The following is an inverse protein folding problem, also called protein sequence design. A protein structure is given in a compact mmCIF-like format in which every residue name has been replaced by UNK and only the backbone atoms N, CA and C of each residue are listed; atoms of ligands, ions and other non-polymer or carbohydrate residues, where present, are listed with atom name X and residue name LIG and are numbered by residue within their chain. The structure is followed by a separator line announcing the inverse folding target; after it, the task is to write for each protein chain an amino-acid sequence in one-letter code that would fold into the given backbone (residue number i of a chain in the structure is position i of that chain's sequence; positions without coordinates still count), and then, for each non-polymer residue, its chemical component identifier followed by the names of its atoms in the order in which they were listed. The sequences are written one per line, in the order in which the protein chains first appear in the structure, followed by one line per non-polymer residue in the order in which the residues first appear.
data_IF_680118914553
#
_entry.id   IF_680118914553
#
_cell.length_a   1.000
_cell.length_b   1.000
_cell.length_c   1.000
_cell.angle_alpha   90.00
_cell.angle_beta   90.00
_cell.angle_gamma   90.00
#
_symmetry.space_group_name_H-M   'P 1'
#
loop_
_entity.id
_entity.type
_entity.pdbx_description
1 polymer ?
#
# COMPACT_ATOMS: atom_id res chain seq x y z
N UNK A 1 17.29 -3.05 -6.96
CA UNK A 1 17.47 -4.55 -6.51
C UNK A 1 16.72 -5.60 -7.38
N UNK A 2 17.54 -7.12 -7.45
CA UNK A 2 17.16 -8.10 -8.09
C UNK A 2 16.10 -8.73 -7.45
N UNK A 3 14.87 -8.90 -8.39
CA UNK A 3 13.64 -9.44 -8.22
C UNK A 3 14.24 -11.35 -7.61
N UNK A 4 13.88 -11.82 -6.64
CA UNK A 4 14.57 -13.11 -7.08
C UNK A 4 13.63 -14.18 -8.01
N UNK A 5 14.16 -14.96 -8.33
CA UNK A 5 13.62 -15.91 -9.43
C UNK A 5 14.11 -17.43 -8.55
N UNK A 6 12.58 -18.29 -8.81
CA UNK A 6 12.71 -19.32 -8.01
C UNK A 6 12.20 -20.31 -9.36
N UNK A 7 12.89 -21.81 -9.22
CA UNK A 7 12.53 -22.91 -9.55
C UNK A 7 11.20 -23.38 -9.17
N UNK A 8 10.78 -24.44 -10.65
CA UNK A 8 9.57 -24.84 -10.14
C UNK A 8 9.31 -25.62 -8.81
N UNK A 9 10.44 -26.05 -8.34
CA UNK A 9 10.40 -27.04 -7.55
C UNK A 9 10.89 -26.50 -6.18
N UNK A 10 11.26 -25.14 -6.20
CA UNK A 10 11.56 -24.27 -5.19
C UNK A 10 10.10 -23.14 -5.35
N UNK A 11 9.40 -23.16 -5.94
CA UNK A 11 8.11 -22.50 -6.12
C UNK A 11 7.06 -23.87 -5.72
N UNK A 12 7.22 -24.88 -6.00
CA UNK A 12 6.65 -26.21 -5.08
C UNK A 12 6.59 -26.01 -4.04
N UNK A 13 7.72 -26.25 -3.15
CA UNK A 13 7.94 -25.97 -1.92
C UNK A 13 7.41 -25.17 -1.12
N UNK A 14 7.47 -23.55 -1.61
CA UNK A 14 7.06 -22.75 -1.06
C UNK A 14 5.15 -22.94 -0.89
N UNK A 15 5.09 -22.93 -1.99
CA UNK A 15 3.43 -23.12 -1.85
C UNK A 15 2.79 -24.32 -1.11
N UNK A 16 3.63 -25.40 -0.93
CA UNK A 16 3.20 -26.66 -0.46
C UNK A 16 3.09 -27.84 -1.78
N UNK A 17 3.00 -27.76 -2.70
CA UNK A 17 2.26 -28.21 -3.95
C UNK A 17 3.36 -29.23 -4.53
N UNK A 18 3.02 -29.95 -5.21
CA UNK A 18 3.37 -30.50 -5.91
C UNK A 18 4.23 -30.00 -7.64
N UNK A 19 5.06 -29.97 -7.67
CA UNK A 19 6.00 -29.84 -8.99
C UNK A 19 4.61 -30.12 -10.32
N UNK A 20 4.41 -31.04 -10.04
CA UNK A 20 4.07 -30.86 -11.92
C UNK A 20 2.07 -30.32 -11.05
N UNK A 21 2.04 -29.89 -10.33
CA UNK A 21 0.80 -28.97 -10.08
C UNK A 21 0.96 -27.68 -10.18
N UNK A 22 2.73 -27.17 -10.15
CA UNK A 22 2.76 -25.99 -9.95
C UNK A 22 3.28 -25.90 -12.22
N UNK A 23 3.65 -26.50 -12.61
CA UNK A 23 3.25 -26.71 -13.82
C UNK A 23 2.39 -26.40 -14.38
N UNK A 24 1.37 -26.87 -14.09
CA UNK A 24 -0.50 -27.04 -14.26
C UNK A 24 -0.60 -25.65 -14.12
N UNK A 25 -0.60 -25.30 -13.31
CA UNK A 25 -0.55 -23.72 -13.31
C UNK A 25 -0.44 -23.16 -13.87
N UNK A 26 0.65 -22.85 -14.42
CA UNK A 26 1.81 -21.91 -15.24
C UNK A 26 1.14 -22.23 -16.62
N UNK A 27 0.77 -23.56 -16.87
CA UNK A 27 0.06 -23.63 -18.53
C UNK A 27 -0.89 -23.24 -18.37
N UNK A 28 -1.76 -23.40 -17.24
CA UNK A 28 -3.12 -22.59 -17.47
C UNK A 28 -3.28 -21.09 -17.37
N UNK A 29 -2.17 -20.43 -17.05
CA UNK A 29 -2.23 -18.90 -16.59
C UNK A 29 -2.19 -18.66 -15.64
N UNK A 30 -2.74 -19.47 -14.74
CA UNK A 30 -3.31 -18.91 -13.25
C UNK A 30 -2.29 -18.57 -12.39
N UNK A 31 -0.54 -19.14 -12.68
CA UNK A 31 0.79 -18.34 -12.10
C UNK A 31 1.67 -18.57 -13.24
N UNK A 32 2.19 -16.72 -13.01
CA UNK A 32 2.99 -16.59 -14.22
C UNK A 32 4.42 -17.19 -13.83
N UNK A 33 5.21 -17.51 -14.55
CA UNK A 33 6.15 -18.58 -15.41
C UNK A 33 6.94 -17.76 -16.61
N UNK A 34 8.39 -17.88 -16.47
CA UNK A 34 8.98 -17.20 -17.55
C UNK A 34 9.63 -18.42 -18.02
N UNK A 35 9.67 -18.85 -19.10
CA UNK A 35 10.49 -20.24 -19.53
C UNK A 35 11.72 -19.67 -19.57
N UNK A 36 12.92 -20.05 -19.53
CA UNK A 36 14.16 -19.24 -19.93
C UNK A 36 14.71 -21.07 -19.80
N UNK A 37 15.15 -21.35 -21.50
CA UNK A 37 15.86 -22.56 -22.03
C UNK A 37 14.71 -24.23 -21.63
N UNK A 38 14.88 -24.84 -21.26
CA UNK A 38 14.02 -26.19 -20.47
C UNK A 38 13.24 -25.78 -19.24
N UNK A 39 13.39 -24.93 -18.38
CA UNK A 39 12.91 -24.77 -17.37
C UNK A 39 11.94 -23.38 -17.11
N UNK A 40 11.59 -23.28 -16.40
CA UNK A 40 10.53 -22.46 -16.21
C UNK A 40 11.40 -21.42 -14.58
N UNK A 41 11.02 -20.66 -14.71
CA UNK A 41 11.06 -19.28 -13.57
C UNK A 41 10.14 -18.27 -13.10
N UNK A 42 9.95 -18.62 -11.77
CA UNK A 42 9.09 -17.99 -11.19
C UNK A 42 9.24 -16.66 -10.76
N UNK A 43 8.91 -15.73 -10.65
CA UNK A 43 9.32 -14.42 -9.90
C UNK A 43 8.91 -14.33 -8.55
N UNK A 44 9.65 -13.95 -7.63
CA UNK A 44 9.12 -13.99 -5.91
C UNK A 44 7.76 -13.34 -5.86
N UNK A 45 7.40 -12.01 -6.45
CA UNK A 45 6.53 -11.42 -6.77
C UNK A 45 5.18 -12.27 -7.34
N UNK A 46 5.22 -12.59 -8.48
CA UNK A 46 4.20 -13.92 -8.75
C UNK A 46 3.66 -14.62 -7.21
N UNK A 47 4.89 -15.12 -7.02
CA UNK A 47 4.76 -16.35 -5.90
C UNK A 47 4.05 -16.00 -5.10
N UNK A 48 3.90 -14.17 -4.41
CA UNK A 48 3.75 -13.71 -3.34
C UNK A 48 2.32 -13.43 -3.72
N UNK A 49 1.61 -13.21 -5.15
CA UNK A 49 0.45 -12.44 -5.71
C UNK A 49 -0.47 -13.80 -5.44
N UNK A 50 0.29 -15.29 -6.12
CA UNK A 50 -0.74 -16.56 -6.26
C UNK A 50 -0.72 -16.68 -4.63
N UNK A 51 -0.18 -16.72 -3.58
CA UNK A 51 -0.37 -17.46 -2.62
C UNK A 51 -1.86 -16.46 -1.70
N UNK A 52 -1.84 -15.27 -2.19
CA UNK A 52 -2.61 -14.19 -1.85
C UNK A 52 -1.57 -13.10 -0.64
N UNK A 53 -0.75 -13.55 -0.92
CA UNK A 53 0.09 -12.37 -0.41
C UNK A 53 0.12 -11.39 -1.02
N UNK A 54 -0.71 -10.66 -1.08
CA UNK A 54 -0.37 -9.12 -1.97
C UNK A 54 0.54 -8.46 -1.40
N UNK A 55 1.37 -7.82 -2.20
CA UNK A 55 2.56 -7.31 -1.62
C UNK A 55 2.66 -6.57 -0.41
N UNK A 56 2.88 -6.49 1.03
CA UNK A 56 3.11 -6.39 2.24
C UNK A 56 1.43 -6.84 2.79
N UNK A 57 1.03 -7.40 2.33
CA UNK A 57 0.08 -8.61 3.29
C UNK A 57 0.42 -9.03 3.78
N UNK A 58 0.66 -8.80 5.40
CA UNK A 58 1.20 -9.69 6.51
C UNK A 58 0.22 -11.00 6.21
N UNK A 59 0.38 -12.61 7.11
CA UNK A 59 -0.37 -13.38 7.47
C UNK A 59 -2.02 -12.93 6.93
N UNK A 60 -3.02 -13.69 6.20
CA UNK A 60 -4.28 -13.38 5.89
C UNK A 60 -4.73 -13.27 7.19
N UNK A 61 -4.99 -12.45 7.99
CA UNK A 61 -6.06 -12.24 8.76
C UNK A 61 -6.93 -10.75 8.30
N UNK A 62 -7.75 -10.34 9.70
CA UNK A 62 -8.09 -9.49 9.56
C UNK A 62 -7.93 -7.97 9.39
N UNK A 63 -8.00 -7.79 8.22
CA UNK A 63 -7.49 -6.01 8.34
C UNK A 63 -8.44 -5.18 8.63
N UNK A 64 -8.09 -4.14 9.52
CA UNK A 64 -8.85 -2.90 9.85
C UNK A 64 -8.40 -1.75 8.76
N UNK A 65 -9.50 -1.31 8.13
CA UNK A 65 -9.85 -0.40 6.82
C UNK A 65 -10.16 0.97 7.55
N UNK A 66 -9.70 1.83 7.86
CA UNK A 66 -9.71 3.24 8.48
C UNK A 66 -10.35 4.51 7.40
N UNK A 67 -11.52 4.69 7.52
CA UNK A 67 -11.63 6.36 6.37
C UNK A 67 -12.07 6.99 7.58
N UNK A 68 -11.35 8.10 7.89
CA UNK A 68 -11.10 9.36 8.04
C UNK A 68 -11.65 10.56 8.10
N UNK A 69 -12.36 11.30 8.47
CA UNK A 69 -12.43 12.89 8.08
C UNK A 69 -12.33 13.86 8.83
N UNK A 70 -11.00 14.47 8.80
CA UNK A 70 -10.63 15.34 9.53
C UNK A 70 -10.90 16.74 9.26
N UNK A 71 -11.04 17.93 10.43
CA UNK A 71 -11.52 19.11 9.59
C UNK A 71 -10.35 19.69 10.44
N UNK A 72 -10.01 21.13 10.03
CA UNK A 72 -9.36 21.25 10.57
C UNK A 72 -9.90 23.29 10.48
N UNK A 73 -10.03 24.26 11.69
CA UNK A 73 -10.82 24.51 11.21
C UNK A 73 -9.86 26.39 11.60
N UNK A 74 -10.59 27.72 11.39
CA UNK A 74 -9.56 29.19 11.68
C UNK A 74 -8.57 28.69 10.89
N UNK A 75 -8.25 28.51 9.97
CA UNK A 75 -7.08 28.35 9.05
C UNK A 75 -7.25 29.36 7.63
N UNK A 76 -5.96 30.05 7.29
CA UNK A 76 -6.11 31.05 6.08
C UNK A 76 -5.30 30.01 4.94
N UNK A 77 -5.69 30.74 3.89
CA UNK A 77 -5.06 29.77 2.59
C UNK A 77 -4.08 29.10 2.38
N UNK A 78 -3.12 29.96 3.24
CA UNK A 78 -1.84 29.57 3.12
C UNK A 78 -1.24 28.94 3.87
N UNK A 79 -2.08 28.83 5.12
CA UNK A 79 -1.79 27.33 6.45
C UNK A 79 -2.28 26.38 6.34
N UNK A 80 -3.64 26.56 5.19
CA UNK A 80 -4.23 25.27 4.45
C UNK A 80 -3.30 24.24 3.61
N UNK A 81 -2.92 25.27 3.12
CA UNK A 81 -1.88 24.87 1.73
C UNK A 81 -0.55 24.31 2.29
N UNK A 82 -0.15 25.10 3.37
CA UNK A 82 1.41 23.97 3.88
C UNK A 82 0.69 22.83 4.56
N UNK A 83 -0.44 23.09 5.27
CA UNK A 83 -0.51 21.59 5.79
C UNK A 83 -0.67 20.27 4.75
N UNK A 84 -1.57 20.84 3.70
CA UNK A 84 -1.73 19.80 3.19
C UNK A 84 -0.66 19.14 2.37
N UNK A 85 0.28 20.13 1.99
CA UNK A 85 1.80 19.68 0.85
C UNK A 85 2.41 19.07 1.91
N UNK A 86 2.46 19.48 3.34
CA UNK A 86 2.90 18.08 4.21
C UNK A 86 2.55 16.58 4.05
N UNK A 87 1.25 16.87 4.65
CA UNK A 87 1.01 15.91 4.46
C UNK A 87 0.47 14.90 3.07
N UNK A 88 0.85 15.51 2.12
CA UNK A 88 0.83 15.13 0.91
C UNK A 88 2.12 14.65 0.21
N UNK A 89 3.32 14.90 0.69
CA UNK A 89 4.73 14.65 1.04
C UNK A 89 4.93 13.35 1.70
N UNK A 90 3.92 12.99 3.04
CA UNK A 90 4.20 12.09 3.83
C UNK A 90 3.60 11.00 3.15
N UNK A 91 2.73 10.97 2.00
CA UNK A 91 2.16 10.14 1.61
C UNK A 91 3.03 9.31 0.49
N UNK A 92 3.57 10.32 -0.82
CA UNK A 92 4.88 10.33 -1.54
C UNK A 92 5.83 9.52 -1.14
N UNK A 93 6.31 9.66 0.29
CA UNK A 93 7.48 8.53 0.73
C UNK A 93 6.89 7.45 1.11
N UNK A 94 6.11 7.14 1.32
CA UNK A 94 5.42 5.43 1.28
C UNK A 94 5.00 5.01 0.06
N UNK A 95 5.21 5.22 -0.73
CA UNK A 95 4.48 4.43 -2.33
C UNK A 95 4.98 3.44 -2.45
N UNK A 96 5.92 2.56 -1.41
CA UNK A 96 6.47 1.18 -1.17
C UNK A 96 5.57 0.46 -0.67
N UNK A 97 4.25 1.02 0.12
CA UNK A 97 3.61 -0.04 1.15
C UNK A 97 2.26 -0.66 0.41
N UNK A 98 2.40 -1.62 0.98
CA UNK A 98 1.36 -2.62 0.26
C UNK A 98 0.00 -2.01 0.22
N UNK A 99 -0.68 -0.94 1.12
CA UNK A 99 -2.06 -0.64 0.84
C UNK A 99 -1.90 0.90 0.54
N UNK A 100 -2.90 1.01 -0.31
CA UNK A 100 -2.67 2.55 -0.85
C UNK A 100 -3.35 3.28 0.29
N UNK A 101 -2.43 4.07 0.50
CA UNK A 101 -3.26 5.34 1.33
C UNK A 101 -3.77 6.12 0.34
N UNK A 102 -5.01 6.69 0.37
CA UNK A 102 -5.93 7.72 -0.32
C UNK A 102 -6.16 8.93 0.80
N UNK A 103 -5.65 10.13 -0.03
CA UNK A 103 -6.05 11.15 0.90
C UNK A 103 -6.68 12.28 -0.50
N UNK A 104 -7.27 13.21 0.33
CA UNK A 104 -8.26 14.10 -0.93
C UNK A 104 -7.94 15.27 0.57
N UNK A 105 -7.80 16.41 0.19
CA UNK A 105 -7.72 17.61 0.60
C UNK A 105 -8.83 18.85 0.08
N UNK A 106 -9.74 19.38 0.26
CA UNK A 106 -10.69 20.80 0.14
C UNK A 106 -10.32 21.70 1.28
N UNK A 107 -10.07 22.74 0.88
CA UNK A 107 -9.91 24.40 1.54
C UNK A 107 -11.46 24.72 1.37
N UNK A 108 -12.05 25.26 2.08
CA UNK A 108 -12.88 26.10 2.34
C UNK A 108 -13.47 27.55 2.69
N UNK A 109 -12.76 28.78 1.98
CA UNK A 109 -12.43 29.95 2.17
C UNK A 109 -13.36 30.31 2.95
N UNK A 110 -14.81 30.30 2.54
CA UNK A 110 -15.68 31.04 3.32
C UNK A 110 -15.71 30.56 5.22
N UNK A 111 -15.65 29.22 5.44
CA UNK A 111 -15.73 28.74 6.67
C UNK A 111 -14.64 28.92 7.32
N UNK A 112 -13.20 29.17 6.52
CA UNK A 112 -12.01 29.03 6.75
C UNK A 112 -11.29 27.38 7.40
N UNK A 113 -12.22 26.31 6.66
CA UNK A 113 -11.58 25.32 7.00
C UNK A 113 -11.14 24.29 5.66
N UNK A 114 -10.01 23.44 6.39
CA UNK A 114 -9.42 22.63 5.56
C UNK A 114 -10.42 21.47 6.28
N UNK A 115 -10.55 20.52 4.61
CA UNK A 115 -11.19 19.26 5.21
C UNK A 115 -10.33 17.98 4.58
N UNK A 116 -10.17 17.11 5.59
CA UNK A 116 -8.99 15.69 4.59
C UNK A 116 -9.94 15.04 4.72
N UNK A 117 -9.98 13.91 4.02
CA UNK A 117 -10.27 12.81 3.82
C UNK A 117 -9.36 11.37 3.51
N UNK A 118 -9.26 10.68 4.50
CA UNK A 118 -8.32 9.69 4.27
C UNK A 118 -8.87 8.15 4.29
N UNK A 119 -8.14 7.55 3.56
CA UNK A 119 -8.57 5.87 3.28
C UNK A 119 -6.92 4.89 3.85
N UNK A 120 -6.93 4.14 4.98
CA UNK A 120 -5.67 3.50 4.82
C UNK A 120 -6.28 2.73 5.87
N UNK A 121 -5.37 2.00 6.28
CA UNK A 121 -4.79 0.94 7.48
C UNK A 121 -4.82 2.00 9.00
N UNK A 122 -5.51 0.48 9.88
CA UNK A 122 -5.54 1.32 11.37
C UNK A 122 -4.30 2.20 11.84
N UNK A 123 -2.93 1.13 11.66
CA UNK A 123 -1.38 2.39 11.82
C UNK A 123 -0.71 3.25 10.93
N UNK A 124 -1.67 3.52 9.69
CA UNK A 124 -1.05 4.51 9.22
C UNK A 124 -1.98 5.48 9.36
N UNK A 125 -3.40 5.49 9.47
CA UNK A 125 -3.91 6.10 10.38
C UNK A 125 -3.94 6.53 11.25
N UNK A 126 -3.27 6.23 12.15
CA UNK A 126 -2.90 6.65 13.66
C UNK A 126 -1.62 7.32 13.11
N UNK A 127 -0.63 6.92 12.35
CA UNK A 127 0.28 7.87 12.15
C UNK A 127 0.06 9.33 11.14
N UNK A 128 -0.70 8.86 10.75
CA UNK A 128 -1.57 10.40 9.76
C UNK A 128 -1.96 11.45 10.65
N UNK A 129 -2.92 11.22 11.71
CA UNK A 129 -3.72 11.84 12.35
C UNK A 129 -2.66 12.62 13.19
N UNK A 130 -1.42 11.84 13.98
CA UNK A 130 -0.18 12.67 14.72
C UNK A 130 0.43 13.69 14.06
N UNK A 131 0.25 13.08 12.64
CA UNK A 131 1.66 14.20 11.83
C UNK A 131 0.53 15.39 11.54
N UNK A 132 -0.70 15.22 11.56
CA UNK A 132 -1.68 16.28 11.68
C UNK A 132 -2.51 17.12 12.72
N UNK A 133 -1.54 16.85 13.54
CA UNK A 133 -1.69 17.39 14.78
C UNK A 133 -0.87 18.21 15.26
N UNK A 134 0.51 17.27 14.85
CA UNK A 134 2.01 18.25 14.77
C UNK A 134 1.92 19.65 13.75
N UNK A 135 1.33 19.14 12.83
CA UNK A 135 1.33 20.76 11.54
C UNK A 135 0.43 21.54 11.80
N UNK A 136 -0.95 21.42 13.00
CA UNK A 136 -2.00 22.06 13.06
C UNK A 136 -1.27 23.09 14.64
N UNK A 137 -0.24 22.34 15.36
CA UNK A 137 0.60 22.97 16.24
C UNK A 137 1.28 24.53 16.03
N UNK A 138 2.33 23.56 15.24
CA UNK A 138 3.58 24.33 14.56
C UNK A 138 2.57 25.63 13.74
N UNK A 139 1.68 25.95 13.28
CA UNK A 139 1.28 26.67 12.69
C UNK A 139 0.13 27.81 13.73
N UNK A 140 0.63 27.95 14.23
CA UNK A 140 0.01 28.40 15.88
C UNK A 140 1.68 29.42 16.28
#
# INVERSE_FOLDING_TARGET
MSEQLHTVQQAAERLKLHPKTVLRLIHEGRLNGTRIGKSYRILESDLRAFAGEAPGAGPSGMQVRVTCVAEVEDLTMQEASRIANVLSAALISNEARPDPLHMTTAYHPETRTLKAVLFAGADDAAAWLRLLQVQVEHVR
#
